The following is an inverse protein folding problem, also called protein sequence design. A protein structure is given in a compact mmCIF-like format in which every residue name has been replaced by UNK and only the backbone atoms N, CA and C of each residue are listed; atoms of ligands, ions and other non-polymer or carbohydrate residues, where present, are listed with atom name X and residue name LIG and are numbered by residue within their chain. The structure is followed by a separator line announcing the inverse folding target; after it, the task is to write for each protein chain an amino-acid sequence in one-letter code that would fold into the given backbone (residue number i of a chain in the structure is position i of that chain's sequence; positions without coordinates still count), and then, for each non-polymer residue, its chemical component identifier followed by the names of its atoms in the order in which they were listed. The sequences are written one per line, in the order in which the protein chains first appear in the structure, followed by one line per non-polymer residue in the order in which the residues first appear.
data_IF_958626654790
#
_entry.id   IF_958626654790
#
_cell.length_a   1.000
_cell.length_b   1.000
_cell.length_c   1.000
_cell.angle_alpha   90.00
_cell.angle_beta   90.00
_cell.angle_gamma   90.00
#
_symmetry.space_group_name_H-M   'P 1'
#
loop_
_entity.id
_entity.type
_entity.pdbx_description
1 polymer ?
#
# COMPACT_ATOMS: atom_id res chain seq x y z
N UNK A 1 33.36 -29.32 14.98
CA UNK A 1 32.15 -29.04 15.00
C UNK A 1 32.11 -27.39 15.29
N UNK A 2 33.33 -26.71 15.21
CA UNK A 2 33.23 -25.25 15.24
C UNK A 2 32.73 -24.54 13.82
N UNK A 3 33.09 -25.44 12.47
CA UNK A 3 32.54 -24.53 11.31
C UNK A 3 31.47 -24.81 10.92
N UNK A 4 31.01 -26.08 11.67
CA UNK A 4 29.16 -26.14 11.58
C UNK A 4 28.42 -25.36 11.61
N UNK A 5 29.12 -24.54 12.84
CA UNK A 5 27.90 -23.68 13.60
C UNK A 5 28.09 -22.38 12.91
N UNK A 6 29.34 -21.52 12.51
CA UNK A 6 29.50 -20.79 11.77
C UNK A 6 28.93 -20.56 10.05
N UNK A 7 28.77 -22.11 9.25
CA UNK A 7 27.75 -21.83 8.69
C UNK A 7 26.49 -22.01 8.90
N UNK A 8 25.97 -22.50 9.67
CA UNK A 8 23.99 -22.00 10.35
C UNK A 8 23.80 -20.84 10.65
N UNK A 9 24.51 -19.95 11.08
CA UNK A 9 24.46 -18.30 11.41
C UNK A 9 24.22 -17.60 9.76
N UNK A 10 25.69 -17.58 9.26
CA UNK A 10 24.83 -17.93 7.52
C UNK A 10 23.44 -17.94 7.04
N UNK A 11 23.32 -18.90 6.76
CA UNK A 11 21.48 -19.32 6.53
C UNK A 11 20.37 -18.56 7.73
N UNK A 12 20.91 -18.06 8.50
CA UNK A 12 19.55 -17.26 9.39
C UNK A 12 19.84 -15.81 8.85
N UNK A 13 20.67 -15.34 8.11
CA UNK A 13 20.52 -14.23 8.34
C UNK A 13 20.05 -13.51 6.87
N UNK A 14 19.66 -14.59 5.80
CA UNK A 14 19.59 -13.62 4.48
C UNK A 14 17.83 -13.55 4.03
N UNK A 15 16.55 -13.67 5.42
CA UNK A 15 15.65 -13.64 4.58
C UNK A 15 15.02 -13.19 6.17
N UNK A 16 14.15 -14.05 7.12
CA UNK A 16 13.72 -13.70 8.33
C UNK A 16 14.28 -12.35 9.44
N UNK A 17 15.75 -12.28 9.06
CA UNK A 17 15.85 -11.20 10.15
C UNK A 17 15.62 -9.91 9.11
N UNK A 18 15.84 -9.54 7.60
CA UNK A 18 15.91 -8.59 7.12
C UNK A 18 13.94 -8.65 7.18
N UNK A 19 13.21 -9.31 7.42
CA UNK A 19 11.53 -8.97 7.36
C UNK A 19 11.32 -8.84 8.68
N UNK A 20 11.72 -8.95 9.63
CA UNK A 20 11.65 -8.05 10.80
C UNK A 20 11.91 -6.70 10.56
N UNK A 21 12.74 -6.21 10.40
CA UNK A 21 13.26 -5.03 9.89
C UNK A 21 12.43 -4.14 8.74
N UNK A 22 12.00 -4.92 7.59
CA UNK A 22 11.32 -4.54 6.57
C UNK A 22 9.99 -4.18 6.40
N UNK A 23 9.44 -5.55 7.29
CA UNK A 23 8.39 -5.47 7.07
C UNK A 23 7.59 -4.84 8.43
N UNK A 24 7.95 -5.50 9.96
CA UNK A 24 7.33 -5.26 10.94
C UNK A 24 7.04 -4.22 11.65
N UNK A 25 8.97 -3.47 11.42
CA UNK A 25 9.37 -2.15 11.91
C UNK A 25 8.94 -0.78 10.50
N UNK A 26 9.95 -1.13 9.40
CA UNK A 26 10.07 -0.31 9.02
C UNK A 26 8.25 0.13 8.33
N UNK A 27 7.86 -0.90 7.54
CA UNK A 27 6.57 -0.48 6.75
C UNK A 27 5.39 -0.50 7.55
N UNK A 28 5.46 -1.26 8.40
CA UNK A 28 4.36 -1.17 9.37
C UNK A 28 4.63 0.08 10.45
N UNK A 29 5.60 0.72 11.02
CA UNK A 29 5.65 2.15 11.52
C UNK A 29 5.65 3.29 10.20
N UNK A 30 5.62 3.24 9.02
CA UNK A 30 5.61 3.99 7.66
C UNK A 30 3.93 4.45 7.79
N UNK A 31 3.19 3.03 7.82
CA UNK A 31 1.69 3.27 7.34
C UNK A 31 0.79 3.54 8.82
N UNK A 32 1.77 4.08 9.65
CA UNK A 32 1.26 4.40 11.25
C UNK A 32 0.85 5.56 11.27
N UNK A 33 2.47 6.44 10.35
CA UNK A 33 2.61 7.79 10.25
C UNK A 33 1.58 8.30 9.14
N UNK A 34 1.52 7.36 7.91
CA UNK A 34 0.64 7.57 7.51
C UNK A 34 -1.19 8.11 7.41
N UNK A 35 -1.53 6.81 8.07
CA UNK A 35 -2.73 6.82 8.89
C UNK A 35 -2.75 8.13 9.78
N UNK A 36 -1.83 8.45 10.71
CA UNK A 36 -1.35 9.91 11.66
C UNK A 36 -1.48 10.93 10.81
N UNK A 37 -1.25 11.10 10.09
CA UNK A 37 -1.20 12.14 8.37
C UNK A 37 -2.33 12.42 8.05
N UNK A 38 -3.59 11.25 7.85
CA UNK A 38 -4.89 11.55 7.64
C UNK A 38 -4.68 10.91 5.91
N UNK A 39 -3.67 10.20 6.10
CA UNK A 39 -3.51 9.77 4.13
C UNK A 39 -4.58 9.02 3.51
N UNK A 40 -5.28 8.52 4.33
CA UNK A 40 -6.71 7.38 3.67
C UNK A 40 -7.76 9.05 2.78
N UNK A 41 -7.73 9.75 3.85
CA UNK A 41 -8.33 11.28 2.93
C UNK A 41 -7.56 12.19 1.92
N UNK A 42 -6.63 12.41 2.07
CA UNK A 42 -5.52 13.06 1.66
C UNK A 42 -4.41 12.61 0.40
N UNK A 43 -4.43 11.55 0.45
CA UNK A 43 -3.53 11.08 -0.21
C UNK A 43 -3.84 9.50 -0.68
N UNK A 44 -5.37 9.13 -0.81
CA UNK A 44 -6.07 7.91 -0.96
C UNK A 44 -5.06 6.85 -2.06
N UNK A 45 -4.68 7.16 -3.08
CA UNK A 45 -3.97 6.45 -3.26
C UNK A 45 -2.82 5.67 -3.23
N UNK A 46 -1.67 6.90 -2.53
CA UNK A 46 -0.80 5.78 -1.77
C UNK A 46 -0.69 5.17 -0.86
N UNK A 47 -2.05 5.79 -0.24
CA UNK A 47 -2.73 5.35 1.59
C UNK A 47 -2.89 3.42 0.98
N UNK A 48 -3.87 3.53 -0.02
CA UNK A 48 -4.51 2.02 -0.56
C UNK A 48 -3.03 1.18 -1.34
N UNK A 49 -1.86 1.70 -1.55
CA UNK A 49 -0.76 1.27 -2.32
C UNK A 49 0.31 0.75 -0.61
N UNK A 50 0.23 1.27 -0.05
CA UNK A 50 0.95 1.15 1.02
C UNK A 50 0.41 -0.27 1.97
N UNK A 51 -1.09 0.39 2.20
CA UNK A 51 -1.67 -0.87 2.89
C UNK A 51 -1.96 -1.92 2.02
N UNK A 52 -2.52 -1.90 0.95
CA UNK A 52 -2.61 -3.17 0.14
C UNK A 52 -0.66 -4.35 0.04
N UNK A 53 0.25 -3.36 0.18
CA UNK A 53 1.68 -4.13 -0.15
C UNK A 53 2.01 -4.52 1.14
N UNK A 54 1.72 -4.11 2.71
CA UNK A 54 1.77 -4.34 3.88
C UNK A 54 1.09 -5.55 3.77
N UNK A 55 -0.48 -6.19 3.30
CA UNK A 55 -0.71 -6.84 3.26
C UNK A 55 -0.17 -8.14 2.62
N UNK A 56 -0.10 -7.79 1.32
CA UNK A 56 0.63 -9.03 0.67
C UNK A 56 2.20 -9.54 1.28
N UNK A 57 2.85 -8.77 1.86
CA UNK A 57 3.71 -8.96 2.85
C UNK A 57 4.43 -9.92 3.32
N UNK A 58 2.79 -9.45 4.46
CA UNK A 58 2.68 -10.64 5.56
C UNK A 58 1.68 -11.46 5.01
N UNK A 59 1.59 -11.75 4.19
CA UNK A 59 0.91 -12.75 2.84
C UNK A 59 2.03 -13.93 2.96
N UNK A 60 3.15 -13.32 1.93
CA UNK A 60 3.79 -13.99 1.41
C UNK A 60 5.01 -14.51 2.93
N UNK A 61 5.29 -13.71 3.91
CA UNK A 61 5.72 -14.17 5.34
C UNK A 61 4.74 -15.03 6.05
N UNK A 62 3.46 -15.44 5.76
CA UNK A 62 3.26 -16.57 6.05
C UNK A 62 3.25 -18.01 5.77
N UNK A 63 3.84 -17.97 3.88
CA UNK A 63 3.64 -18.76 3.16
C UNK A 63 5.52 -19.14 3.34
N UNK A 64 6.36 -18.68 4.50
CA UNK A 64 7.75 -18.47 4.41
C UNK A 64 8.69 -18.11 3.27
N UNK A 65 8.02 -17.16 2.08
CA UNK A 65 8.32 -16.72 1.22
C UNK A 65 9.01 -15.07 1.92
N UNK A 66 9.94 -15.23 2.58
CA UNK A 66 10.56 -14.06 3.31
C UNK A 66 10.94 -13.00 2.04
N UNK A 67 11.64 -13.48 0.98
CA UNK A 67 12.45 -12.79 0.16
C UNK A 67 11.34 -11.87 -0.76
N UNK A 68 9.84 -12.37 -0.96
CA UNK A 68 8.72 -11.55 -1.47
C UNK A 68 8.20 -10.77 -0.65
N UNK A 69 8.30 -11.46 0.88
CA UNK A 69 7.53 -10.39 1.84
C UNK A 69 8.50 -8.78 2.08
N UNK A 70 9.60 -9.25 2.06
CA UNK A 70 10.83 -8.01 2.00
C UNK A 70 10.75 -6.94 1.27
N UNK A 71 10.63 -7.56 -0.55
CA UNK A 71 10.35 -6.34 -1.54
C UNK A 71 9.07 -6.06 -1.65
N UNK A 72 7.93 -6.53 -0.96
CA UNK A 72 6.45 -5.59 -0.94
C UNK A 72 6.77 -4.85 0.44
N UNK A 73 7.38 -5.20 1.54
CA UNK A 73 7.46 -4.67 2.51
C UNK A 73 8.23 -3.15 2.23
N UNK A 74 9.55 -2.84 1.25
CA UNK A 74 10.10 -1.87 1.00
C UNK A 74 8.97 -1.45 0.22
N UNK A 75 8.73 -1.76 -0.46
CA UNK A 75 7.44 -1.06 -1.79
C UNK A 75 6.46 -0.16 -0.76
N UNK A 76 5.73 -1.17 0.53
CA UNK A 76 5.08 -0.66 1.24
C UNK A 76 5.54 0.75 2.03
N UNK A 77 6.87 0.51 2.55
CA UNK A 77 7.20 1.83 3.22
C UNK A 77 7.64 3.16 2.06
N UNK A 78 8.21 2.90 0.89
CA UNK A 78 8.49 3.63 0.13
C UNK A 78 6.77 4.81 -0.70
N UNK A 79 5.65 3.58 -0.76
CA UNK A 79 4.02 4.14 -0.51
C UNK A 79 4.08 5.09 0.50
N UNK A 80 4.53 4.42 1.41
CA UNK A 80 3.46 5.34 2.75
C UNK A 80 4.42 6.41 3.05
N UNK A 81 5.36 6.63 2.96
CA UNK A 81 6.12 7.92 2.94
C UNK A 81 5.88 8.91 1.81
N UNK A 82 5.47 8.54 0.51
CA UNK A 82 4.60 9.52 -0.26
C UNK A 82 3.51 9.59 0.33
N UNK A 83 2.93 8.87 0.65
CA UNK A 83 1.45 9.43 1.21
C UNK A 83 1.29 9.95 2.33
N UNK A 84 2.51 10.30 3.02
CA UNK A 84 2.63 11.14 4.41
C UNK A 84 3.26 12.47 3.33
N UNK A 85 3.72 12.84 2.58
CA UNK A 85 4.06 13.86 1.75
C UNK A 85 3.52 14.67 1.24
N UNK A 86 2.40 13.87 0.69
CA UNK A 86 1.21 14.05 -0.41
C UNK A 86 0.03 14.44 0.80
N UNK A 87 0.04 14.07 1.76
CA UNK A 87 -1.32 14.33 3.08
C UNK A 87 -0.57 15.52 3.57
N UNK A 88 0.42 15.71 4.08
CA UNK A 88 0.76 16.89 4.17
C UNK A 88 0.83 18.35 3.32
N UNK A 89 1.01 17.91 2.05
CA UNK A 89 1.16 19.12 0.99
C UNK A 89 -0.45 19.59 1.14
N UNK A 90 -1.14 18.73 0.92
CA UNK A 90 -2.86 18.64 1.25
C UNK A 90 -3.62 19.51 1.83
N UNK A 91 -2.79 19.10 3.37
CA UNK A 91 -3.31 19.72 4.38
C UNK A 91 -2.43 21.54 4.72
N UNK A 92 -1.81 21.48 4.10
CA UNK A 92 -1.17 23.03 4.02
C UNK A 92 -1.93 23.95 2.55
N UNK A 93 -2.26 23.42 1.45
CA UNK A 93 -2.58 23.60 0.22
C UNK A 93 -3.64 22.99 0.01
N UNK A 94 -5.15 23.85 0.06
CA UNK A 94 -6.27 23.45 -0.49
C UNK A 94 -6.57 22.95 -1.48
N UNK A 95 -5.83 23.39 -2.38
CA UNK A 95 -6.02 23.26 -4.07
C UNK A 95 -5.40 21.51 -4.52
N UNK A 96 -4.59 20.84 -3.41
CA UNK A 96 -4.45 19.59 -3.31
C UNK A 96 -4.99 18.54 -2.83
N UNK A 97 -5.99 19.20 -2.41
CA UNK A 97 -6.82 17.60 -1.52
C UNK A 97 -7.74 17.32 -2.43
N UNK A 98 -8.33 16.07 -2.42
CA UNK A 98 -9.55 15.38 -3.11
C UNK A 98 -10.47 16.93 -3.24
N UNK A 99 -11.09 16.31 -4.74
CA UNK A 99 -11.86 16.44 -4.73
C UNK A 99 -13.19 16.46 -4.03
N UNK A 100 -14.19 16.67 -3.73
CA UNK A 100 -15.10 16.46 -2.65
C UNK A 100 -15.82 15.72 -3.93
N UNK A 101 -16.35 14.77 -4.27
CA UNK A 101 -17.31 14.35 -5.06
C UNK A 101 -18.44 14.49 -4.93
N UNK A 102 -19.25 15.55 -5.07
CA UNK A 102 -20.30 15.85 -4.55
C UNK A 102 -21.59 14.70 -5.62
N UNK A 103 -22.20 14.42 -4.79
CA UNK A 103 -22.69 13.06 -5.18
C UNK A 103 -23.64 12.96 -6.51
N UNK A 104 -23.74 14.71 -7.18
CA UNK A 104 -24.56 14.88 -8.37
C UNK A 104 -23.62 15.02 -9.43
N UNK A 105 -22.52 14.79 -9.87
CA UNK A 105 -21.56 14.78 -10.60
C UNK A 105 -20.74 13.88 -10.64
N UNK A 106 -21.64 12.12 -10.16
CA UNK A 106 -21.56 10.95 -10.43
C UNK A 106 -22.69 10.56 -11.80
N UNK A 107 -22.18 10.61 -13.01
CA UNK A 107 -23.38 10.13 -14.35
C UNK A 107 -24.15 9.07 -14.43
N UNK A 108 -23.46 8.08 -13.28
CA UNK A 108 -24.03 6.41 -12.49
C UNK A 108 -24.76 6.34 -12.10
N UNK A 109 -25.81 7.22 -11.63
CA UNK A 109 -27.10 6.66 -11.40
C UNK A 109 -27.98 6.85 -12.47
N UNK A 110 -27.93 5.47 -13.28
CA UNK A 110 -29.30 5.33 -13.94
C UNK A 110 -30.48 6.17 -13.76
N UNK A 111 -30.73 7.07 -14.59
CA UNK A 111 -32.25 6.95 -14.94
C UNK A 111 -33.07 5.95 -14.35
N UNK A 112 -34.10 5.60 -13.86
CA UNK A 112 -35.28 4.69 -13.81
C UNK A 112 -35.96 4.39 -15.19
N UNK A 113 -35.66 5.76 -15.84
CA UNK A 113 -36.24 5.49 -17.62
C UNK A 113 -34.97 4.02 -18.38
N UNK A 114 -34.89 3.38 -18.11
CA UNK A 114 -34.67 2.06 -18.67
C UNK A 114 -34.36 2.30 -20.57
N UNK A 115 -33.02 3.14 -20.43
CA UNK A 115 -32.51 3.12 -21.64
C UNK A 115 -30.86 2.40 -21.71
N UNK A 116 -30.93 1.16 -21.51
CA UNK A 116 -29.58 0.51 -22.12
C UNK A 116 -29.06 1.60 -23.47
N UNK A 117 -28.01 2.11 -23.46
CA UNK A 117 -27.00 2.05 -24.81
C UNK A 117 -27.19 1.48 -25.53
N UNK A 118 -27.38 1.09 -26.77
CA UNK A 118 -27.62 0.45 -28.10
C UNK A 118 -25.59 -0.54 -27.94
N UNK A 119 -25.86 -1.41 -27.89
CA UNK A 119 -24.14 -1.95 -27.99
C UNK A 119 -24.23 -1.97 -29.45
N UNK A 120 -23.03 -1.47 -30.10
CA UNK A 120 -22.75 -1.14 -31.62
C UNK A 120 -22.75 -3.09 -31.83
N UNK A 121 -23.27 -3.66 -32.53
CA UNK A 121 -23.44 -4.49 -33.44
C UNK A 121 -22.51 -4.54 -34.24
N UNK A 122 -21.60 -6.06 -33.46
CA UNK A 122 -20.60 -6.46 -34.31
C UNK A 122 -21.34 -6.56 -36.02
N UNK A 123 -19.91 -6.22 -36.72
CA UNK A 123 -19.87 -6.37 -37.99
C UNK A 123 -19.44 -7.09 -38.07
#
# INVERSE_FOLDING_TARGET
MRWVLALAVTLAGCGPIAYLNEVTRGAHDSVELARAAQADKYAPYYWTRATQYLHEAKVLASHADFQGANRFGRLANEAAKKAVEEAQAAAKDPSKRPLELDKELAPAKADDSGGVAPAKDAQ
#
